data_IF_900177173016
#
_entry.id   IF_900177173016
#
_cell.length_a   1.000
_cell.length_b   1.000
_cell.length_c   1.000
_cell.angle_alpha   90.00
_cell.angle_beta   90.00
_cell.angle_gamma   90.00
#
_symmetry.space_group_name_H-M   'P 1'
#
loop_
_entity.id
_entity.type
_entity.pdbx_description
1 polymer ?
#
# COMPACT_ATOMS: atom_id res chain seq x y z
N UNK A 1 10.91 -9.00 -25.39
CA UNK A 1 10.97 -9.43 -24.40
C UNK A 1 9.33 -8.76 -23.81
N UNK A 2 8.32 -9.89 -23.49
CA UNK A 2 7.36 -9.41 -23.16
C UNK A 2 7.48 -9.54 -21.58
N UNK A 3 6.92 -8.08 -21.46
CA UNK A 3 6.95 -7.56 -19.92
C UNK A 3 5.87 -8.20 -19.02
N UNK A 4 6.13 -9.24 -17.95
CA UNK A 4 5.23 -9.75 -17.25
C UNK A 4 5.03 -9.08 -16.00
N UNK A 5 4.17 -8.12 -16.48
CA UNK A 5 3.44 -7.78 -15.54
C UNK A 5 2.27 -8.16 -14.58
N UNK A 6 3.19 -8.55 -13.16
CA UNK A 6 2.10 -9.50 -12.32
C UNK A 6 0.94 -8.38 -11.97
N UNK A 7 -0.38 -8.51 -12.13
CA UNK A 7 -1.27 -7.49 -11.73
C UNK A 7 -1.12 -8.49 -10.27
N UNK A 8 -0.84 -7.55 -9.54
CA UNK A 8 -1.84 -7.46 -8.08
C UNK A 8 -3.12 -6.87 -7.77
N UNK A 9 -3.95 -7.73 -7.18
CA UNK A 9 -5.40 -7.43 -6.79
C UNK A 9 -5.09 -7.18 -5.48
N UNK A 10 -6.10 -5.72 -5.00
CA UNK A 10 -6.26 -5.86 -3.52
C UNK A 10 -7.58 -5.71 -3.65
N UNK A 11 -7.92 -7.06 -2.47
CA UNK A 11 -9.69 -6.77 -2.32
C UNK A 11 -9.55 -5.89 -0.96
N UNK A 12 -11.04 -4.99 -1.10
CA UNK A 12 -11.27 -4.05 -0.08
C UNK A 12 -12.22 -3.73 0.11
N UNK A 13 -13.20 -4.03 1.53
CA UNK A 13 -14.36 -3.21 1.89
C UNK A 13 -13.93 -2.02 2.88
N UNK A 14 -15.50 -2.16 2.52
CA UNK A 14 -15.88 -0.42 2.83
C UNK A 14 -16.29 -0.83 4.47
N UNK A 15 -15.73 0.04 5.62
CA UNK A 15 -16.15 -0.07 6.86
C UNK A 15 -17.31 1.13 6.79
N UNK A 16 -18.28 0.62 7.37
CA UNK A 16 -19.68 1.65 7.12
C UNK A 16 -19.49 2.43 8.78
N UNK A 17 -20.08 3.78 8.73
CA UNK A 17 -19.68 4.19 9.84
C UNK A 17 -18.58 4.73 10.31
N UNK A 18 -17.84 4.35 9.24
CA UNK A 18 -15.91 4.95 9.61
C UNK A 18 -15.49 6.10 8.92
N UNK A 19 -15.05 6.79 8.95
CA UNK A 19 -14.67 8.08 8.03
C UNK A 19 -12.78 7.94 8.43
N UNK A 20 -12.00 7.93 7.01
CA UNK A 20 -10.59 7.89 6.82
C UNK A 20 -10.07 9.75 7.18
N UNK A 21 -9.17 9.61 7.92
CA UNK A 21 -8.63 10.94 8.75
C UNK A 21 -7.38 11.02 8.50
N UNK A 22 -6.56 11.94 7.96
CA UNK A 22 -4.83 12.03 8.43
C UNK A 22 -4.80 11.15 7.52
N UNK A 23 -4.88 10.74 6.35
CA UNK A 23 -4.56 10.13 5.09
C UNK A 23 -3.03 10.50 4.92
N UNK A 24 -2.15 9.82 4.75
CA UNK A 24 -0.79 9.68 4.24
C UNK A 24 -0.06 8.92 3.94
N UNK A 25 0.79 8.75 2.88
CA UNK A 25 1.83 7.85 1.97
C UNK A 25 2.51 7.83 2.78
N UNK A 26 3.18 6.30 2.84
CA UNK A 26 4.82 6.28 2.99
C UNK A 26 5.69 6.53 1.99
N UNK A 27 6.89 6.34 2.29
CA UNK A 27 8.18 6.15 1.25
C UNK A 27 8.05 5.36 0.73
N UNK A 28 8.72 4.99 -0.28
CA UNK A 28 8.63 3.64 -0.95
C UNK A 28 9.48 3.01 0.53
N UNK A 29 8.70 1.56 0.59
CA UNK A 29 9.54 0.83 1.85
C UNK A 29 10.22 -0.36 1.87
N UNK A 30 10.67 -0.68 0.39
CA UNK A 30 11.50 -1.87 0.17
C UNK A 30 12.39 -1.04 -0.95
N UNK A 31 13.41 -1.81 -1.60
CA UNK A 31 14.58 -1.84 -2.71
C UNK A 31 13.96 -2.86 -3.21
N UNK A 32 14.88 -2.86 -5.04
CA UNK A 32 14.30 -4.06 -5.62
C UNK A 32 14.88 -5.58 -5.21
N UNK A 33 14.61 -6.61 -5.21
CA UNK A 33 15.10 -7.83 -4.69
C UNK A 33 15.66 -7.65 -3.26
N UNK A 34 14.55 -7.26 -2.56
CA UNK A 34 14.57 -7.18 -1.40
C UNK A 34 12.98 -7.66 -0.79
N UNK A 35 13.05 -8.44 0.82
CA UNK A 35 11.78 -8.99 1.53
C UNK A 35 11.19 -7.63 2.33
N UNK A 36 9.38 -7.60 1.85
CA UNK A 36 8.98 -6.85 2.13
C UNK A 36 8.67 -7.22 3.61
N UNK A 37 8.79 -6.01 4.57
CA UNK A 37 8.08 -6.28 6.09
C UNK A 37 7.90 -4.56 6.39
N UNK A 38 6.51 -4.51 6.32
CA UNK A 38 6.17 -2.96 6.91
C UNK A 38 4.92 -3.26 7.62
N UNK A 39 4.81 -2.14 9.18
CA UNK A 39 3.90 -2.48 10.09
C UNK A 39 3.25 -1.18 9.97
N UNK A 40 1.57 -0.90 9.59
CA UNK A 40 1.60 0.28 10.01
C UNK A 40 1.51 0.71 11.68
N UNK A 41 1.51 2.33 10.98
CA UNK A 41 1.74 3.34 12.70
C UNK A 41 0.45 2.64 13.64
N UNK A 42 0.71 2.59 14.98
CA UNK A 42 0.10 2.75 15.64
C UNK A 42 -1.30 3.03 15.85
N UNK A 43 -2.24 3.06 16.51
CA UNK A 43 -4.00 3.60 15.56
C UNK A 43 -3.89 3.84 14.37
N UNK A 44 -3.22 3.98 13.37
CA UNK A 44 -3.90 4.27 11.68
C UNK A 44 -4.15 2.45 11.38
N UNK A 45 -4.48 2.91 9.80
CA UNK A 45 -4.97 1.82 9.45
C UNK A 45 -4.74 2.02 7.65
N UNK A 46 -4.43 0.72 7.20
CA UNK A 46 -4.12 0.36 5.96
C UNK A 46 -5.07 0.60 4.77
N UNK A 47 -5.31 1.79 4.19
CA UNK A 47 -6.31 2.21 3.28
C UNK A 47 -5.85 1.96 1.88
N UNK A 48 -4.69 1.77 1.15
CA UNK A 48 -4.48 1.83 -0.14
C UNK A 48 -2.67 1.11 -0.13
N UNK A 49 -2.35 0.87 -1.69
CA UNK A 49 -1.15 -0.09 -1.97
C UNK A 49 -0.97 1.08 -3.47
N UNK A 50 0.22 1.08 -3.59
CA UNK A 50 0.82 1.85 -4.74
C UNK A 50 2.46 0.90 -5.22
N UNK A 51 2.58 0.79 -6.37
CA UNK A 51 3.81 0.19 -7.07
C UNK A 51 4.32 1.08 -8.45
N UNK A 52 5.47 0.94 -8.51
CA UNK A 52 5.98 0.34 -9.82
C UNK A 52 6.82 -0.41 -10.17
N UNK A 53 6.81 -1.10 -11.06
CA UNK A 53 7.64 -1.65 -11.70
C UNK A 53 8.83 -1.35 -12.32
N UNK A 54 9.71 -2.44 -12.33
CA UNK A 54 11.12 -1.81 -12.75
C UNK A 54 11.43 -3.15 -13.90
N UNK A 55 11.67 -3.38 -15.10
CA UNK A 55 11.73 -4.29 -15.93
C UNK A 55 13.59 -4.62 -15.92
N UNK A 56 14.13 -3.75 -15.58
CA UNK A 56 15.70 -4.48 -15.57
C UNK A 56 15.79 -5.32 -14.26
N UNK A 57 15.03 -4.91 -13.50
CA UNK A 57 14.70 -6.00 -11.90
C UNK A 57 13.98 -7.30 -11.96
N UNK A 58 12.84 -6.85 -12.90
CA UNK A 58 11.94 -7.59 -12.70
C UNK A 58 10.85 -7.85 -11.53
N UNK A 59 10.88 -6.55 -10.79
CA UNK A 59 10.11 -6.32 -9.67
C UNK A 59 9.87 -4.94 -9.16
N UNK A 60 9.26 -4.75 -7.91
CA UNK A 60 8.32 -3.69 -7.74
C UNK A 60 8.92 -3.20 -6.56
N UNK A 61 8.72 -1.58 -6.17
CA UNK A 61 9.06 -1.18 -5.25
C UNK A 61 7.23 -0.71 -4.61
N UNK A 62 7.28 -0.80 -3.45
CA UNK A 62 5.80 -0.39 -2.77
C UNK A 62 5.67 0.65 -1.76
N UNK A 63 4.77 1.52 -2.05
CA UNK A 63 4.20 1.90 -0.92
C UNK A 63 2.98 2.49 -0.33
N UNK A 64 2.76 2.23 0.73
CA UNK A 64 1.06 2.23 1.64
C UNK A 64 0.88 3.67 2.08
N UNK A 65 -0.71 3.32 1.83
CA UNK A 65 -1.34 4.88 2.75
C UNK A 65 -1.87 4.09 3.38
N UNK A 66 -1.78 5.02 4.57
CA UNK A 66 -2.51 4.83 5.75
C UNK A 66 -3.25 6.18 6.26
N UNK A 67 -4.12 5.73 6.92
CA UNK A 67 -5.20 7.13 7.63
C UNK A 67 -5.37 6.62 9.15
N UNK A 68 -5.87 7.37 10.00
CA UNK A 68 -6.68 7.74 11.39
C UNK A 68 -7.68 7.05 10.92
N UNK A 69 -9.11 6.23 11.57
CA UNK A 69 -9.90 6.32 11.71
C UNK A 69 -10.59 7.13 12.77
N UNK A 70 -12.10 7.08 12.16
CA UNK A 70 -13.08 8.39 13.38
C UNK A 70 -14.29 7.32 13.03
N UNK A 71 -14.98 7.04 13.70
CA UNK A 71 -16.29 6.05 14.06
C UNK A 71 -17.30 7.05 14.19
N UNK A 72 -18.56 6.76 13.84
CA UNK A 72 -20.13 7.62 13.71
C UNK A 72 -19.78 9.49 12.67
N UNK A 73 -19.06 8.71 11.33
CA UNK A 73 -19.48 10.08 10.26
C UNK A 73 -20.23 8.56 9.05
#
# INVERSE_FOLDING_TARGET
MYDFNPRWKFYCCRASSYCNLKCQWTPYINNFDEDISWHVPSQNYLVGAGSYHSNPHEDRRWRYQYCTQKAYC
#
